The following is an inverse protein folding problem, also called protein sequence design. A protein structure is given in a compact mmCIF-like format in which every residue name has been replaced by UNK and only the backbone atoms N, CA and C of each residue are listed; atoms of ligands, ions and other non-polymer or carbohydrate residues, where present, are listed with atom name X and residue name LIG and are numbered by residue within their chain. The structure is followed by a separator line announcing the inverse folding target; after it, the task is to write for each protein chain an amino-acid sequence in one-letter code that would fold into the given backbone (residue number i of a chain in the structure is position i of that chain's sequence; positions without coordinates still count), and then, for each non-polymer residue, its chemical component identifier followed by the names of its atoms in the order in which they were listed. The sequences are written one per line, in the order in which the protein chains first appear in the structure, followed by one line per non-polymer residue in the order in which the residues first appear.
data_IF_550082648825
#
_entry.id   IF_550082648825
#
_cell.length_a   1.000
_cell.length_b   1.000
_cell.length_c   1.000
_cell.angle_alpha   90.00
_cell.angle_beta   90.00
_cell.angle_gamma   90.00
#
_symmetry.space_group_name_H-M   'P 1'
#
loop_
_entity.id
_entity.type
_entity.pdbx_description
1 polymer ?
#
# COMPACT_ATOMS: atom_id res chain seq x y z
N UNK A 1 26.94 -19.98 1.35
CA UNK A 1 26.11 -18.73 2.06
C UNK A 1 25.94 -18.18 0.96
N UNK A 2 27.30 -17.48 0.30
CA UNK A 2 27.39 -16.30 -0.53
C UNK A 2 26.19 -16.84 -1.92
N UNK A 3 25.89 -17.99 -2.21
CA UNK A 3 24.76 -18.59 -3.11
C UNK A 3 23.48 -18.63 -2.86
N UNK A 4 23.35 -18.45 -1.66
CA UNK A 4 21.98 -18.52 -1.23
C UNK A 4 21.41 -16.58 -1.04
N UNK A 5 22.63 -16.31 -1.04
CA UNK A 5 22.47 -14.84 -0.67
C UNK A 5 22.01 -14.15 -2.32
N UNK A 6 22.85 -15.01 -3.03
CA UNK A 6 22.24 -13.98 -4.26
C UNK A 6 21.29 -14.65 -5.03
N UNK A 7 21.00 -16.19 -4.81
CA UNK A 7 19.15 -16.38 -4.89
C UNK A 7 18.24 -15.78 -4.71
N UNK A 8 18.29 -15.14 -3.19
CA UNK A 8 17.51 -14.32 -2.75
C UNK A 8 17.30 -12.93 -3.09
N UNK A 9 18.66 -12.52 -3.67
CA UNK A 9 18.42 -11.18 -4.12
C UNK A 9 17.72 -10.86 -5.40
N UNK A 10 17.84 -12.25 -6.91
CA UNK A 10 17.26 -12.44 -7.67
C UNK A 10 16.05 -12.52 -7.45
N UNK A 11 15.27 -13.43 -6.59
CA UNK A 11 14.04 -13.55 -6.64
C UNK A 11 13.30 -12.51 -6.03
N UNK A 12 13.44 -11.04 -5.15
CA UNK A 12 13.73 -9.90 -4.70
C UNK A 12 13.28 -8.86 -6.21
N UNK A 13 14.60 -9.27 -7.03
CA UNK A 13 14.05 -8.24 -7.96
C UNK A 13 13.49 -8.70 -9.23
N UNK A 14 13.24 -9.92 -9.11
CA UNK A 14 12.59 -10.81 -10.42
C UNK A 14 10.83 -10.27 -9.94
N UNK A 15 10.34 -10.23 -8.45
CA UNK A 15 9.23 -10.35 -8.38
C UNK A 15 9.13 -8.50 -8.54
N UNK A 16 10.40 -7.25 -8.20
CA UNK A 16 10.28 -6.16 -8.18
C UNK A 16 9.85 -5.51 -9.65
N UNK A 17 10.30 -6.30 -10.71
CA UNK A 17 10.59 -5.98 -12.26
C UNK A 17 9.39 -6.49 -12.62
N UNK A 18 8.55 -7.80 -12.17
CA UNK A 18 6.86 -7.87 -12.55
C UNK A 18 6.11 -6.87 -12.14
N UNK A 19 6.24 -6.81 -10.36
CA UNK A 19 4.98 -6.06 -9.83
C UNK A 19 5.52 -4.48 -10.33
N UNK A 20 6.71 -3.92 -10.42
CA UNK A 20 6.36 -2.12 -10.98
C UNK A 20 6.47 -2.50 -12.92
N UNK A 21 6.13 -3.26 -13.16
CA UNK A 21 6.23 -3.10 -14.57
C UNK A 21 5.30 -2.09 -15.36
N UNK A 22 4.07 -2.00 -14.61
CA UNK A 22 2.80 -0.85 -15.33
C UNK A 22 3.28 0.48 -14.28
N UNK A 23 3.43 0.20 -13.21
CA UNK A 23 4.21 1.76 -12.36
C UNK A 23 5.23 2.20 -13.45
N UNK A 24 6.43 1.75 -13.73
CA UNK A 24 7.11 2.42 -14.61
C UNK A 24 6.97 3.17 -15.49
N UNK A 25 5.76 2.67 -15.83
CA UNK A 25 5.27 3.31 -17.51
C UNK A 25 4.09 4.01 -17.03
N UNK A 26 3.90 4.47 -15.49
CA UNK A 26 2.23 4.95 -14.86
C UNK A 26 3.20 6.21 -14.80
N UNK A 27 3.90 6.09 -13.26
CA UNK A 27 4.81 7.03 -12.85
C UNK A 27 6.23 7.00 -13.30
N UNK A 28 7.17 9.10 -13.30
CA UNK A 28 7.98 8.42 -13.25
C UNK A 28 8.91 8.72 -12.50
N UNK A 29 8.58 7.81 -11.46
CA UNK A 29 9.59 7.28 -10.15
C UNK A 29 10.25 5.95 -10.92
N UNK A 30 11.50 6.15 -9.78
CA UNK A 30 12.76 4.51 -9.94
C UNK A 30 11.95 4.02 -8.97
N UNK A 31 11.76 2.62 -9.51
CA UNK A 31 10.92 1.02 -8.75
C UNK A 31 12.02 0.29 -8.36
N UNK A 32 12.24 -0.28 -7.22
CA UNK A 32 13.25 -1.47 -7.31
C UNK A 32 12.66 -2.19 -6.02
N UNK A 33 13.49 -3.52 -5.69
CA UNK A 33 13.39 -4.61 -4.65
C UNK A 33 13.30 -3.78 -3.69
N UNK A 34 13.93 -2.50 -3.14
CA UNK A 34 13.97 -2.06 -1.69
C UNK A 34 13.22 -1.06 -1.79
N UNK A 35 12.32 -0.45 -2.73
CA UNK A 35 11.63 0.61 -2.55
C UNK A 35 10.47 0.14 -1.69
N UNK A 36 10.67 1.26 -0.55
CA UNK A 36 9.12 1.48 0.40
C UNK A 36 8.45 2.58 -0.04
N UNK A 37 7.36 2.44 0.90
CA UNK A 37 6.36 3.26 0.63
C UNK A 37 6.81 5.14 1.48
N UNK A 38 7.38 5.11 2.28
CA UNK A 38 8.37 6.08 2.30
C UNK A 38 9.10 6.75 1.07
N UNK A 39 9.51 6.25 0.37
CA UNK A 39 10.44 6.56 -0.88
C UNK A 39 9.61 7.29 -2.10
N UNK A 40 8.09 7.14 -1.68
CA UNK A 40 7.11 7.22 -3.10
C UNK A 40 7.20 8.72 -2.48
N UNK A 41 7.16 9.53 -4.78
CA UNK A 41 6.69 10.94 -4.55
C UNK A 41 5.40 11.15 -4.36
N UNK A 42 5.25 12.39 -3.38
CA UNK A 42 3.67 12.51 -2.96
C UNK A 42 2.79 12.26 -4.14
N UNK A 43 2.73 12.92 -5.65
CA UNK A 43 2.04 12.72 -6.39
C UNK A 43 1.62 11.37 -6.89
N UNK A 44 2.89 10.41 -6.48
CA UNK A 44 2.47 9.04 -6.91
C UNK A 44 1.95 7.94 -5.55
N UNK A 45 2.27 8.63 -4.77
CA UNK A 45 1.27 8.68 -3.27
C UNK A 45 -0.36 8.85 -3.21
N UNK A 46 -0.11 9.79 -3.59
CA UNK A 46 -1.60 10.91 -3.55
C UNK A 46 -2.80 9.87 -4.69
N UNK A 47 -1.86 9.76 -6.00
CA UNK A 47 -2.74 8.70 -6.95
C UNK A 47 -2.92 7.76 -6.66
N UNK A 48 -2.06 6.41 -5.72
CA UNK A 48 -2.27 5.38 -5.09
C UNK A 48 -3.67 5.44 -4.12
N UNK A 49 -3.64 6.30 -3.32
CA UNK A 49 -4.51 6.76 -2.79
C UNK A 49 -5.96 6.96 -2.83
N UNK A 50 -5.97 7.64 -4.19
CA UNK A 50 -7.20 8.36 -4.45
C UNK A 50 -8.52 7.17 -4.73
N UNK A 51 -9.25 7.14 -4.45
CA UNK A 51 -10.63 5.91 -5.04
C UNK A 51 -10.48 5.89 -6.48
N UNK A 52 -10.39 4.82 -7.07
CA UNK A 52 -10.90 4.61 -8.72
C UNK A 52 -10.75 3.17 -8.61
N UNK A 53 -11.43 2.74 -10.07
CA UNK A 53 -11.31 2.03 -10.54
C UNK A 53 -9.80 1.51 -11.03
N UNK A 54 -9.66 2.60 -11.98
CA UNK A 54 -8.11 2.25 -12.64
C UNK A 54 -7.14 2.35 -11.87
N UNK A 55 -7.44 3.20 -10.52
CA UNK A 55 -6.70 3.40 -9.15
C UNK A 55 -6.19 1.83 -8.56
N UNK A 56 -7.25 1.18 -8.54
CA UNK A 56 -7.27 -0.56 -8.10
C UNK A 56 -6.49 -1.11 -8.92
N UNK A 57 -6.87 -1.19 -10.38
CA UNK A 57 -6.22 -1.84 -11.10
C UNK A 57 -4.80 -2.04 -11.08
N UNK A 58 -4.19 -0.67 -10.78
CA UNK A 58 -2.72 -0.55 -10.40
C UNK A 58 -2.08 -1.27 -9.16
N UNK A 59 -2.88 -1.89 -8.21
CA UNK A 59 -2.99 -2.78 -7.35
C UNK A 59 -3.14 -3.80 -7.99
N UNK A 60 -4.08 -4.48 -8.41
CA UNK A 60 -4.15 -5.82 -8.94
C UNK A 60 -2.67 -6.31 -9.70
N UNK A 61 -2.50 -5.62 -10.30
CA UNK A 61 -1.17 -5.49 -11.51
C UNK A 61 0.22 -5.62 -10.28
N UNK A 62 0.44 -4.74 -9.59
CA UNK A 62 1.46 -4.75 -8.32
C UNK A 62 0.96 -6.49 -7.88
N UNK A 63 -0.18 -6.65 -7.17
CA UNK A 63 -0.12 -8.14 -6.45
C UNK A 63 0.14 -8.95 -7.55
N UNK A 64 -0.77 -9.15 -8.75
CA UNK A 64 -0.29 -10.45 -9.59
C UNK A 64 1.22 -10.79 -10.05
N UNK A 65 1.66 -9.46 -10.13
CA UNK A 65 3.01 -9.39 -10.81
C UNK A 65 3.97 -9.69 -10.04
N UNK A 66 3.92 -9.32 -8.35
CA UNK A 66 4.59 -9.88 -7.69
C UNK A 66 4.40 -11.15 -7.19
N UNK A 67 3.30 -11.96 -6.87
CA UNK A 67 2.67 -13.01 -6.90
C UNK A 67 2.98 -14.10 -8.13
N UNK A 68 3.27 -13.38 -9.41
CA UNK A 68 3.58 -13.97 -10.39
C UNK A 68 2.48 -14.84 -11.06
N UNK A 69 1.17 -14.21 -10.90
CA UNK A 69 0.09 -14.60 -11.60
C UNK A 69 -0.26 -13.54 -13.17
N UNK A 70 1.07 -13.10 -13.16
CA UNK A 70 0.90 -11.84 -14.75
C UNK A 70 -0.01 -10.93 -14.57
N UNK A 71 -0.43 -9.98 -15.41
CA UNK A 71 -0.93 -8.65 -15.26
C UNK A 71 -2.40 -8.94 -15.24
N UNK A 72 -2.90 -7.74 -14.63
CA UNK A 72 -4.25 -7.84 -14.19
C UNK A 72 -5.40 -7.72 -15.25
N UNK A 73 -5.03 -7.67 -16.79
CA UNK A 73 -5.74 -7.49 -17.71
C UNK A 73 -6.75 -9.13 -17.25
N UNK A 74 -6.07 -10.02 -17.14
CA UNK A 74 -6.15 -11.90 -16.79
C UNK A 74 -7.10 -11.64 -16.08
N UNK A 75 -7.22 -10.54 -14.68
CA UNK A 75 -8.23 -10.53 -13.50
C UNK A 75 -9.47 -10.10 -14.47
N UNK A 76 -9.33 -8.96 -15.47
CA UNK A 76 -10.48 -8.65 -16.32
C UNK A 76 -11.45 -9.25 -17.64
N UNK A 77 -10.28 -9.81 -17.99
CA UNK A 77 -11.03 -10.93 -19.02
C UNK A 77 -11.53 -12.33 -17.97
N UNK A 78 -11.64 -12.20 -16.77
CA UNK A 78 -12.10 -13.45 -16.12
C UNK A 78 -10.97 -14.41 -16.29
N UNK A 79 -9.91 -14.78 -16.73
CA UNK A 79 -9.16 -16.28 -16.53
C UNK A 79 -8.74 -16.24 -15.33
N UNK A 80 -9.35 -16.12 -14.63
CA UNK A 80 -8.75 -16.75 -13.07
C UNK A 80 -9.99 -16.99 -12.21
N UNK A 81 -9.38 -18.00 -11.86
CA UNK A 81 -10.79 -18.68 -10.23
C UNK A 81 -11.07 -17.84 -9.40
N UNK A 82 -12.27 -18.00 -8.98
CA UNK A 82 -12.98 -16.96 -8.13
C UNK A 82 -12.35 -16.66 -6.89
N UNK A 83 -11.44 -17.75 -5.88
CA UNK A 83 -10.80 -17.81 -4.76
C UNK A 83 -9.18 -17.12 -4.85
N UNK A 84 -8.86 -16.92 -6.17
CA UNK A 84 -8.19 -16.59 -6.20
C UNK A 84 -7.93 -14.73 -6.38
N UNK A 85 -9.00 -14.50 -7.52
CA UNK A 85 -9.29 -13.00 -7.78
C UNK A 85 -9.66 -12.45 -6.19
N UNK A 86 -10.88 -13.35 -5.40
CA UNK A 86 -10.51 -12.38 -3.86
C UNK A 86 -9.66 -12.55 -3.29
N UNK A 87 -8.29 -13.05 -3.40
CA UNK A 87 -7.63 -12.66 -2.52
C UNK A 87 -6.22 -11.93 -3.22
N UNK A 88 -6.92 -11.57 -4.46
CA UNK A 88 -6.12 -10.28 -4.76
C UNK A 88 -6.47 -9.59 -4.63
N UNK A 89 -7.73 -9.00 -4.23
CA UNK A 89 -8.88 -8.53 -3.84
C UNK A 89 -7.89 -7.89 -2.73
N UNK A 90 -8.49 -8.55 -1.37
CA UNK A 90 -7.96 -8.40 0.15
C UNK A 90 -6.63 -7.84 0.08
N UNK A 91 -5.43 -8.14 -0.89
CA UNK A 91 -4.01 -8.15 -0.45
C UNK A 91 -3.92 -6.68 -1.00
N UNK A 92 -4.88 -6.17 -2.54
CA UNK A 92 -4.70 -4.90 -3.13
C UNK A 92 -5.40 -3.75 -1.99
N UNK A 93 -6.18 -4.17 -1.40
CA UNK A 93 -7.59 -3.27 -0.43
C UNK A 93 -6.06 -3.15 0.82
N UNK A 94 -5.67 -4.08 1.18
CA UNK A 94 -4.50 -4.07 2.08
C UNK A 94 -3.42 -2.56 2.01
N UNK A 95 -2.81 -3.60 0.69
CA UNK A 95 -1.73 -2.20 0.77
C UNK A 95 -1.86 -0.96 0.09
N UNK A 96 -3.60 -0.97 -0.35
CA UNK A 96 -4.16 0.58 -0.34
C UNK A 96 -4.41 0.68 0.90
N UNK A 97 -4.49 0.27 1.53
CA UNK A 97 -4.83 0.43 3.37
C UNK A 97 -3.06 1.04 3.98
N UNK A 98 -2.01 0.49 3.21
CA UNK A 98 -0.65 1.12 3.81
C UNK A 98 -0.56 2.25 3.31
N UNK A 99 -0.95 2.29 1.94
CA UNK A 99 -0.28 4.06 1.29
C UNK A 99 -1.34 5.01 1.96
N UNK A 100 -2.48 4.75 2.21
CA UNK A 100 -3.41 5.25 3.06
C UNK A 100 -2.24 5.90 4.58
N UNK A 101 -2.28 4.95 5.02
CA UNK A 101 -1.50 5.31 6.59
C UNK A 101 -0.48 5.95 6.31
N UNK A 102 0.62 5.87 5.15
CA UNK A 102 1.85 6.64 4.66
C UNK A 102 1.61 7.88 4.95
N UNK A 103 0.27 8.06 3.69
CA UNK A 103 -0.37 9.82 3.68
C UNK A 103 -0.77 10.20 5.07
N UNK A 104 -1.58 9.67 5.77
CA UNK A 104 -1.77 10.28 7.42
C UNK A 104 -0.56 10.05 8.11
N UNK A 105 0.52 9.65 7.77
CA UNK A 105 1.95 9.74 8.25
C UNK A 105 2.76 10.57 7.91
N UNK A 106 2.67 11.08 7.00
CA UNK A 106 3.35 12.55 6.28
C UNK A 106 2.68 13.72 6.88
N UNK A 107 1.22 13.75 7.11
CA UNK A 107 0.39 14.52 7.51
C UNK A 107 0.61 14.84 9.28
N UNK A 108 1.20 14.01 9.89
CA UNK A 108 1.73 13.71 11.10
C UNK A 108 0.10 13.07 12.08
N UNK A 109 -0.53 12.69 11.28
CA UNK A 109 -1.85 12.26 12.02
C UNK A 109 -1.81 10.97 12.67
N UNK A 110 -0.54 10.28 12.33
CA UNK A 110 -0.84 9.06 13.17
C UNK A 110 0.70 9.22 13.07
N UNK A 111 1.10 7.64 14.04
CA UNK A 111 2.07 7.67 14.35
C UNK A 111 2.80 6.80 13.81
N UNK A 112 3.85 5.71 13.67
CA UNK A 112 5.14 4.96 13.08
C UNK A 112 3.42 4.31 12.39
N UNK A 113 3.73 4.30 10.71
CA UNK A 113 2.87 3.46 9.72
C UNK A 113 3.66 1.84 9.57
N UNK A 114 2.48 0.48 10.37
CA UNK A 114 3.11 -0.47 9.78
C UNK A 114 4.23 -0.83 9.15
N UNK A 115 5.33 -1.59 8.70
CA UNK A 115 6.05 -1.82 7.45
C UNK A 115 6.23 -0.85 6.82
N UNK A 116 6.81 0.61 7.76
CA UNK A 116 7.35 1.59 7.03
C UNK A 116 8.88 1.92 6.30
N UNK A 117 9.35 0.54 7.48
CA UNK A 117 11.05 0.38 6.67
C UNK A 117 10.62 -1.15 5.74
N UNK A 118 9.90 -1.77 5.71
CA UNK A 118 9.16 -2.86 4.91
C UNK A 118 9.66 -2.18 2.81
N UNK A 119 9.84 -3.17 2.61
CA UNK A 119 9.82 -3.16 0.64
C UNK A 119 8.65 -3.04 0.54
N UNK A 120 7.96 -2.36 -0.75
CA UNK A 120 6.42 -2.51 -0.88
C UNK A 120 6.71 -4.06 -1.54
N UNK A 121 7.31 -4.59 -2.30
CA UNK A 121 6.73 -5.98 -2.75
C UNK A 121 7.28 -6.60 -1.84
N UNK A 122 7.55 -6.93 -0.69
CA UNK A 122 7.50 -7.91 0.81
C UNK A 122 6.31 -7.30 1.56
N UNK A 123 5.93 -6.21 1.11
CA UNK A 123 4.61 -5.92 2.03
C UNK A 123 3.26 -6.30 1.35
N UNK A 124 3.26 -6.78 0.19
CA UNK A 124 2.70 -7.49 -0.97
C UNK A 124 2.14 -8.44 -0.85
N UNK A 125 3.70 -9.10 -0.70
CA UNK A 125 3.73 -11.01 0.04
C UNK A 125 3.26 -11.27 1.32
N UNK A 126 3.58 -10.69 2.27
CA UNK A 126 2.98 -10.50 3.78
C UNK A 126 1.65 -10.39 3.26
N UNK A 127 0.90 -9.39 2.81
CA UNK A 127 -0.33 -9.18 2.80
C UNK A 127 -1.39 -10.79 1.73
N UNK A 128 -0.18 -10.97 1.24
CA UNK A 128 -0.91 -11.99 0.44
C UNK A 128 -1.03 -13.39 1.08
N UNK A 129 0.15 -13.24 1.80
CA UNK A 129 0.20 -14.76 3.04
C UNK A 129 -0.55 -14.66 4.57
N UNK A 130 -0.53 -13.47 4.90
CA UNK A 130 -1.23 -13.07 6.26
C UNK A 130 -2.91 -12.74 6.27
N UNK A 131 -2.98 -12.08 5.13
CA UNK A 131 -4.51 -11.97 4.52
C UNK A 131 -5.16 -10.87 5.73
N UNK A 132 -6.29 -11.49 6.69
CA UNK A 132 -6.83 -10.84 7.47
C UNK A 132 -5.57 -10.32 8.58
N UNK A 133 -4.34 -11.05 9.21
CA UNK A 133 -3.55 -10.84 10.07
C UNK A 133 -3.13 -9.42 9.80
N UNK A 134 -2.68 -9.34 8.49
CA UNK A 134 -2.01 -8.16 8.25
C UNK A 134 -2.78 -6.93 8.35
N UNK A 135 -4.20 -7.06 7.55
CA UNK A 135 -4.87 -6.17 7.54
C UNK A 135 -5.53 -4.93 9.47
N UNK A 136 -5.04 -5.98 10.17
CA UNK A 136 -5.24 -5.79 11.58
C UNK A 136 -4.43 -4.69 11.95
N UNK A 137 -3.39 -4.97 11.35
CA UNK A 137 -2.05 -3.99 11.77
C UNK A 137 -2.39 -2.52 10.94
N UNK A 138 -3.45 -2.02 12.21
CA UNK A 138 -3.34 -0.40 12.17
C UNK A 138 -2.31 0.69 12.46
N UNK A 139 -2.03 1.67 12.18
CA UNK A 139 -1.14 2.44 12.93
C UNK A 139 -1.90 3.29 13.82
N UNK A 140 -1.18 3.44 15.04
CA UNK A 140 -1.81 4.40 16.22
C UNK A 140 -1.99 5.97 15.88
N UNK A 141 -2.84 6.63 16.15
CA UNK A 141 -3.40 8.40 16.16
C UNK A 141 -2.60 8.90 17.05
N UNK A 142 -2.05 9.74 16.10
CA UNK A 142 -0.89 10.41 17.25
C UNK A 142 -1.58 11.45 18.31
N UNK A 143 -0.71 11.41 19.30
CA UNK A 143 -1.16 12.15 20.41
C UNK A 143 -1.67 13.70 20.43
N UNK A 144 -1.32 14.30 19.16
CA UNK A 144 -1.42 15.50 18.69
C UNK A 144 -2.27 15.62 18.09
N UNK A 145 -3.44 14.61 17.39
CA UNK A 145 -4.21 14.50 17.30
C UNK A 145 -5.59 15.11 17.97
N UNK A 146 -6.50 16.02 17.36
CA UNK A 146 -7.31 17.02 18.05
C UNK A 146 -8.94 15.76 18.69
N UNK A 147 -8.39 14.67 17.56
CA UNK A 147 -9.62 13.15 18.32
C UNK A 147 -9.41 12.11 19.69
N UNK A 148 -7.70 12.62 19.49
CA UNK A 148 -6.81 11.47 20.77
C UNK A 148 -6.92 10.79 21.66
N UNK A 149 -7.89 11.98 22.19
CA UNK A 149 -8.46 11.73 24.04
C UNK A 149 -9.64 10.66 23.36
N UNK A 150 -10.42 11.11 22.50
CA UNK A 150 -11.92 9.94 22.07
C UNK A 150 -11.23 9.05 21.82
N UNK A 151 -10.23 8.44 20.57
CA UNK A 151 -9.76 7.29 20.46
C UNK A 151 -8.88 6.34 21.47
N UNK A 152 -8.05 6.88 22.40
CA UNK A 152 -7.75 6.35 23.39
C UNK A 152 -8.74 5.44 24.25
N UNK A 153 -9.51 5.92 24.61
CA UNK A 153 -10.24 4.82 24.94
C UNK A 153 -10.99 3.94 24.67
N UNK A 154 -10.98 3.95 23.51
CA UNK A 154 -12.01 3.04 22.56
C UNK A 154 -10.72 1.62 22.37
N UNK A 155 -11.74 0.03 22.14
CA UNK A 155 -11.32 -0.89 21.69
C UNK A 155 -10.57 -0.91 20.84
N UNK A 156 -9.36 -1.75 20.66
CA UNK A 156 -8.42 -2.12 19.56
C UNK A 156 -9.40 -2.24 18.08
N UNK A 157 -10.30 -2.83 18.33
CA UNK A 157 -10.88 -2.76 17.13
C UNK A 157 -11.89 -1.76 16.45
N UNK A 158 -12.30 -0.57 17.70
CA UNK A 158 -12.63 0.19 17.01
C UNK A 158 -11.73 1.59 17.09
N UNK A 159 -10.83 1.35 17.65
CA UNK A 159 -9.28 2.27 17.06
C UNK A 159 -8.81 2.02 15.78
N UNK A 160 -8.86 1.25 15.35
CA UNK A 160 -8.88 0.69 13.87
C UNK A 160 -9.72 0.96 13.27
N UNK A 161 -10.93 1.29 13.57
CA UNK A 161 -11.98 1.70 12.57
C UNK A 161 -12.45 3.06 12.43
N UNK A 162 -11.63 3.60 13.39
CA UNK A 162 -11.50 5.17 13.58
C UNK A 162 -10.61 5.41 12.82
N UNK A 163 -9.30 5.14 13.05
CA UNK A 163 -7.81 5.29 11.88
C UNK A 163 -8.44 5.53 10.66
N UNK A 164 -9.21 4.43 10.09
CA UNK A 164 -9.85 4.39 8.83
C UNK A 164 -10.82 5.50 8.20
N UNK A 165 -12.06 5.92 9.34
CA UNK A 165 -12.83 6.95 8.99
C UNK A 165 -11.99 8.26 8.71
N UNK A 166 -10.90 8.32 9.21
CA UNK A 166 -10.26 9.86 8.68
C UNK A 166 -9.41 9.90 7.81
N UNK A 167 -9.33 8.71 6.66
CA UNK A 167 -8.57 8.05 5.88
C UNK A 167 -9.27 9.80 4.66
N UNK A 168 -10.64 9.85 4.25
CA UNK A 168 -11.06 10.42 3.16
C UNK A 168 -10.55 11.79 3.76
N UNK A 169 -10.36 12.39 4.84
CA UNK A 169 -10.11 13.42 5.37
C UNK A 169 -8.30 14.00 4.94
N UNK A 170 -7.86 12.86 5.50
CA UNK A 170 -6.18 12.87 5.31
C UNK A 170 -5.80 12.63 3.99
N UNK A 171 -6.80 12.32 2.96
CA UNK A 171 -6.34 12.25 1.35
C UNK A 171 -7.27 13.36 0.83
N UNK A 172 -7.68 13.81 1.07
CA UNK A 172 -8.12 15.69 1.12
C UNK A 172 -7.21 16.68 1.34
N UNK A 173 -6.82 16.31 2.34
CA UNK A 173 -5.97 17.46 2.82
C UNK A 173 -4.74 17.57 2.59
N UNK A 174 -3.78 16.10 2.41
CA UNK A 174 -2.35 15.62 1.31
C UNK A 174 -2.43 16.61 0.17
N UNK A 175 -4.01 16.46 -0.66
CA UNK A 175 -4.03 16.91 -1.68
C UNK A 175 -3.57 18.26 -2.47
N UNK A 176 -4.44 19.12 -1.34
CA UNK A 176 -4.17 20.96 -0.97
C UNK A 176 -2.96 20.98 -0.67
N UNK A 177 -1.84 19.71 -0.16
CA UNK A 177 -0.62 20.02 0.21
C UNK A 177 0.38 19.52 -1.26
N UNK A 178 0.16 18.75 -1.48
CA UNK A 178 0.62 18.31 -3.38
C UNK A 178 -0.10 19.34 -4.44
N UNK A 179 -1.30 19.96 -4.12
CA UNK A 179 -1.56 20.70 -5.39
C UNK A 179 -0.60 22.12 -5.01
N UNK A 180 -0.65 22.68 -3.39
CA UNK A 180 -0.61 23.97 -3.21
C UNK A 180 1.11 24.27 -3.27
N UNK A 181 1.85 23.63 -3.36
CA UNK A 181 3.32 23.30 -3.47
C UNK A 181 3.56 23.38 -4.78
N UNK A 182 2.84 23.66 -6.06
CA UNK A 182 3.15 23.38 -7.40
C UNK A 182 2.88 24.88 -8.15
N UNK A 183 2.10 25.84 -6.88
CA UNK A 183 1.97 27.47 -7.50
C UNK A 183 2.94 28.21 -6.94
#
# INVERSE_FOLDING_TARGET
MAEIVDLDRFRRKLAADKGFRTWLQRFQDQFGPDTRLVDLAPETLLYLATPGEENMYVFFDLVMGAMGLGGALRFRLNDLETPTKLRIMDAAFAIMDRVRFEIMRRLGWVEDAPGEETPLIALVQQAWQQGSDFNRQVPRLSPSHPNYEAYRKLAAIDQGTTVRRLIPRAVAKFREQVEGEKG
#
